data_IF_339438027040
#
_entry.id   IF_339438027040
#
_cell.length_a   1.000
_cell.length_b   1.000
_cell.length_c   1.000
_cell.angle_alpha   90.00
_cell.angle_beta   90.00
_cell.angle_gamma   90.00
#
_symmetry.space_group_name_H-M   'P 1'
#
loop_
_entity.id
_entity.type
_entity.pdbx_description
1 polymer ?
#
# COMPACT_ATOMS: atom_id res chain seq x y z
N UNK A 1 -11.91 -99.83 -6.44
CA UNK A 1 -11.77 -98.42 -7.47
C UNK A 1 -12.62 -97.35 -6.04
N UNK A 2 -12.12 -96.79 -5.15
CA UNK A 2 -12.60 -96.05 -3.86
C UNK A 2 -11.26 -94.86 -3.72
N UNK A 3 -10.43 -95.11 -4.68
CA UNK A 3 -9.34 -94.18 -4.21
C UNK A 3 -8.89 -93.07 -4.99
N UNK A 4 -9.90 -92.72 -6.19
CA UNK A 4 -10.00 -91.92 -7.19
C UNK A 4 -11.13 -90.74 -6.90
N UNK A 5 -12.10 -91.11 -5.85
CA UNK A 5 -13.03 -89.89 -5.50
C UNK A 5 -12.78 -89.21 -4.17
N UNK A 6 -11.65 -89.46 -3.52
CA UNK A 6 -10.87 -88.57 -2.04
C UNK A 6 -10.03 -87.86 -2.67
N UNK A 7 -9.35 -88.35 -3.73
CA UNK A 7 -8.62 -87.23 -4.42
C UNK A 7 -9.41 -86.12 -5.27
N UNK A 8 -10.40 -86.25 -5.90
CA UNK A 8 -11.05 -85.24 -6.65
C UNK A 8 -11.86 -84.49 -5.85
N UNK A 9 -12.07 -84.32 -4.85
CA UNK A 9 -13.12 -83.49 -4.14
C UNK A 9 -11.72 -82.57 -3.58
N UNK A 10 -10.77 -83.06 -2.91
CA UNK A 10 -9.68 -82.53 -2.00
C UNK A 10 -9.43 -81.27 -3.69
N UNK A 11 -9.03 -81.64 -4.51
CA UNK A 11 -8.67 -80.74 -5.24
C UNK A 11 -9.56 -79.70 -5.67
N UNK A 12 -10.50 -80.35 -5.90
CA UNK A 12 -11.90 -79.09 -6.07
C UNK A 12 -11.86 -78.26 -5.17
N UNK A 13 -12.20 -78.56 -3.95
CA UNK A 13 -12.06 -78.12 -2.50
C UNK A 13 -10.79 -76.59 -2.70
N UNK A 14 -9.49 -77.24 -2.99
CA UNK A 14 -8.45 -76.66 -2.85
C UNK A 14 -8.66 -75.38 -4.53
N UNK A 15 -8.68 -75.59 -5.17
CA UNK A 15 -9.08 -74.90 -6.25
C UNK A 15 -10.06 -73.55 -6.03
N UNK A 16 -11.51 -73.94 -5.45
CA UNK A 16 -12.35 -73.62 -4.86
C UNK A 16 -12.10 -72.54 -3.31
N UNK A 17 -10.89 -73.09 -2.88
CA UNK A 17 -10.39 -71.73 -1.95
C UNK A 17 -9.57 -70.78 -2.67
N UNK A 18 -8.59 -71.08 -3.87
CA UNK A 18 -7.59 -70.39 -4.23
C UNK A 18 -8.17 -69.40 -5.06
N UNK A 19 -9.79 -69.66 -5.70
CA UNK A 19 -10.51 -68.72 -6.11
C UNK A 19 -10.80 -67.91 -5.33
N UNK A 20 -11.19 -68.07 -4.43
CA UNK A 20 -11.82 -67.27 -3.65
C UNK A 20 -11.12 -66.19 -2.81
N UNK A 21 -9.81 -66.82 -2.63
CA UNK A 21 -8.96 -66.12 -2.17
C UNK A 21 -8.44 -64.98 -3.09
N UNK A 22 -8.64 -65.36 -4.36
CA UNK A 22 -7.81 -64.67 -5.79
C UNK A 22 -9.26 -63.38 -5.59
N UNK A 23 -10.67 -63.53 -5.89
CA UNK A 23 -11.67 -63.15 -5.80
C UNK A 23 -11.83 -62.07 -4.71
N UNK A 24 -11.13 -62.27 -3.13
CA UNK A 24 -11.26 -61.31 -2.48
C UNK A 24 -9.93 -60.26 -2.48
N UNK A 25 -9.04 -61.21 -2.70
CA UNK A 25 -7.93 -59.82 -3.11
C UNK A 25 -8.33 -58.81 -4.39
N UNK A 26 -9.03 -59.18 -5.40
CA UNK A 26 -9.27 -58.75 -6.60
C UNK A 26 -10.67 -57.15 -5.50
N UNK A 27 -11.74 -57.65 -4.91
CA UNK A 27 -12.24 -57.42 -4.16
C UNK A 27 -11.33 -55.70 -3.36
N UNK A 28 -10.71 -56.31 -2.71
CA UNK A 28 -9.65 -55.17 -1.83
C UNK A 28 -9.06 -54.23 -3.14
N UNK A 29 -8.67 -54.98 -3.58
CA UNK A 29 -7.54 -53.79 -4.88
C UNK A 29 -8.95 -53.21 -5.84
N UNK A 30 -10.19 -53.39 -5.97
CA UNK A 30 -11.29 -52.28 -6.05
C UNK A 30 -11.45 -51.53 -5.22
N UNK A 31 -11.72 -51.98 -4.53
CA UNK A 31 -12.26 -50.98 -2.94
C UNK A 31 -11.03 -49.87 -2.67
N UNK A 32 -9.49 -50.06 -2.95
CA UNK A 32 -8.53 -49.36 -2.93
C UNK A 32 -8.87 -48.51 -3.85
N UNK A 33 -8.45 -49.30 -5.19
CA UNK A 33 -8.49 -47.82 -6.36
C UNK A 33 -9.73 -47.16 -6.07
N UNK A 34 -10.86 -47.33 -5.97
CA UNK A 34 -12.16 -46.41 -5.47
C UNK A 34 -11.94 -44.96 -4.66
N UNK A 35 -11.07 -45.73 -3.38
CA UNK A 35 -10.35 -44.65 -2.41
C UNK A 35 -9.63 -43.43 -2.66
N UNK A 36 -8.51 -44.09 -3.67
CA UNK A 36 -7.67 -43.39 -4.43
C UNK A 36 -8.30 -42.75 -5.78
N UNK A 37 -9.52 -43.42 -6.22
CA UNK A 37 -10.24 -41.98 -7.04
C UNK A 37 -10.65 -40.85 -6.24
N UNK A 38 -11.48 -41.07 -5.19
CA UNK A 38 -11.86 -40.00 -4.10
C UNK A 38 -11.27 -39.17 -3.62
N UNK A 39 -10.05 -39.93 -3.69
CA UNK A 39 -9.18 -38.82 -3.20
C UNK A 39 -8.49 -38.24 -4.22
N UNK A 40 -8.31 -38.05 -5.18
CA UNK A 40 -8.04 -37.86 -6.41
C UNK A 40 -8.84 -36.73 -6.71
N UNK A 41 -9.82 -37.03 -6.76
CA UNK A 41 -11.72 -36.01 -7.01
C UNK A 41 -11.22 -35.12 -5.57
N UNK A 42 -11.14 -35.18 -4.50
CA UNK A 42 -10.97 -34.70 -3.67
C UNK A 42 -9.94 -33.26 -3.80
N UNK A 43 -8.67 -33.65 -4.34
CA UNK A 43 -7.22 -33.25 -4.77
C UNK A 43 -7.63 -32.36 -5.56
N UNK A 44 -8.80 -32.53 -6.67
CA UNK A 44 -8.90 -32.04 -8.37
C UNK A 44 -9.68 -30.53 -7.90
N UNK A 45 -10.73 -31.36 -6.53
CA UNK A 45 -11.87 -29.67 -6.08
C UNK A 45 -10.70 -28.45 -5.28
N UNK A 46 -10.02 -29.20 -4.45
CA UNK A 46 -9.20 -28.31 -4.03
C UNK A 46 -8.32 -27.43 -5.29
N UNK A 47 -7.39 -28.09 -5.98
CA UNK A 47 -6.73 -27.39 -6.77
C UNK A 47 -7.76 -26.51 -7.63
N UNK A 48 -9.05 -26.80 -7.69
CA UNK A 48 -9.82 -25.55 -8.66
C UNK A 48 -10.00 -24.20 -7.68
N UNK A 49 -10.45 -24.37 -6.44
CA UNK A 49 -10.82 -23.52 -5.38
C UNK A 49 -9.43 -22.68 -5.08
N UNK A 50 -8.29 -23.12 -5.19
CA UNK A 50 -7.14 -22.30 -5.04
C UNK A 50 -6.91 -20.97 -6.17
N UNK A 51 -7.27 -22.10 -6.87
CA UNK A 51 -6.70 -21.92 -8.84
C UNK A 51 -8.01 -20.42 -8.77
N UNK A 52 -9.28 -20.65 -8.44
CA UNK A 52 -10.25 -19.31 -8.57
C UNK A 52 -9.98 -18.21 -7.41
N UNK A 53 -9.32 -18.53 -6.09
CA UNK A 53 -8.59 -17.88 -5.18
C UNK A 53 -7.77 -17.38 -5.80
N UNK A 54 -6.31 -17.56 -6.53
CA UNK A 54 -5.60 -16.82 -7.31
C UNK A 54 -5.96 -15.83 -8.35
N UNK A 55 -6.85 -16.20 -9.31
CA UNK A 55 -7.45 -15.39 -9.95
C UNK A 55 -8.30 -14.35 -9.42
N UNK A 56 -8.79 -14.52 -7.96
CA UNK A 56 -9.12 -13.51 -7.63
C UNK A 56 -8.17 -12.45 -7.57
N UNK A 57 -7.22 -12.78 -6.58
CA UNK A 57 -6.09 -12.18 -6.32
C UNK A 57 -5.20 -11.57 -7.90
N UNK A 58 -5.33 -11.61 -8.90
CA UNK A 58 -4.43 -11.45 -9.66
C UNK A 58 -5.36 -10.32 -10.19
N UNK A 59 -6.95 -10.61 -10.43
CA UNK A 59 -7.72 -9.41 -11.08
C UNK A 59 -8.07 -8.12 -10.35
N UNK A 60 -7.82 -8.42 -8.79
CA UNK A 60 -7.36 -7.07 -7.91
C UNK A 60 -6.65 -6.21 -8.27
N UNK A 61 -5.32 -7.27 -8.04
CA UNK A 61 -3.84 -6.53 -8.31
C UNK A 61 -3.89 -5.62 -9.68
N UNK A 62 -4.44 -6.45 -10.32
CA UNK A 62 -4.19 -5.92 -12.07
C UNK A 62 -5.56 -4.60 -12.32
N UNK A 63 -6.34 -4.39 -11.43
CA UNK A 63 -7.40 -3.36 -11.05
C UNK A 63 -6.46 -2.76 -10.21
N UNK A 64 -5.66 -2.82 -9.57
CA UNK A 64 -4.60 -1.66 -8.63
C UNK A 64 -3.93 -1.19 -9.40
N UNK A 65 -3.26 -1.81 -10.29
CA UNK A 65 -1.91 -1.06 -11.35
C UNK A 65 -2.65 -1.04 -12.27
N UNK A 66 -4.29 -1.02 -12.54
CA UNK A 66 -4.46 0.37 -13.73
C UNK A 66 -4.74 1.56 -12.96
N UNK A 67 -5.17 1.51 -11.79
CA UNK A 67 -5.84 2.67 -10.97
C UNK A 67 -4.47 3.67 -10.88
N UNK A 68 -3.20 3.02 -10.60
CA UNK A 68 -2.07 3.52 -10.38
C UNK A 68 -1.47 4.01 -11.25
N UNK A 69 -1.54 3.43 -12.50
CA UNK A 69 -1.54 4.01 -14.35
C UNK A 69 -1.87 4.82 -14.33
N UNK A 70 -3.57 5.26 -14.49
CA UNK A 70 -4.32 6.51 -14.75
C UNK A 70 -3.64 7.42 -13.67
N UNK A 71 -3.81 7.22 -12.35
CA UNK A 71 -2.92 8.06 -11.59
C UNK A 71 -1.76 8.49 -11.48
N UNK A 72 -1.14 8.17 -12.40
CA UNK A 72 0.45 8.65 -12.79
C UNK A 72 0.33 9.38 -14.46
N UNK A 73 -0.27 8.42 -15.55
CA UNK A 73 -0.26 9.06 -16.75
C UNK A 73 -1.24 10.60 -16.99
N UNK A 74 -2.14 10.47 -16.72
CA UNK A 74 -3.48 11.21 -16.77
C UNK A 74 -3.84 12.35 -15.58
N UNK A 75 -4.43 13.46 -15.76
CA UNK A 75 -4.51 14.83 -14.89
C UNK A 75 -5.21 14.48 -13.98
N UNK A 76 -5.63 14.86 -12.58
CA UNK A 76 -7.00 14.88 -12.40
C UNK A 76 -8.05 15.73 -12.35
N UNK A 77 -8.71 15.21 -13.21
CA UNK A 77 -9.91 16.13 -13.52
C UNK A 77 -10.98 16.45 -12.40
N UNK A 78 -11.51 15.40 -11.49
CA UNK A 78 -12.93 15.74 -10.67
C UNK A 78 -12.08 15.05 -9.43
N UNK A 79 -11.18 15.67 -8.83
CA UNK A 79 -10.71 15.46 -7.60
C UNK A 79 -11.92 15.68 -6.53
N UNK A 80 -11.74 14.55 -5.25
CA UNK A 80 -12.50 14.10 -4.08
C UNK A 80 -11.70 15.41 -2.98
N UNK A 81 -12.81 16.08 -2.53
CA UNK A 81 -12.26 17.08 -1.39
C UNK A 81 -12.38 16.76 -0.10
N UNK A 82 -11.54 15.85 0.54
CA UNK A 82 -11.34 15.22 1.93
C UNK A 82 -12.24 16.13 2.85
N UNK A 83 -12.56 15.73 4.14
CA UNK A 83 -12.38 16.44 5.18
C UNK A 83 -11.45 16.06 5.81
N UNK A 84 -11.29 17.21 6.80
CA UNK A 84 -9.56 17.23 7.63
C UNK A 84 -9.39 15.87 8.25
N UNK A 85 -10.41 15.58 9.00
CA UNK A 85 -10.34 13.98 9.37
C UNK A 85 -10.14 12.66 8.47
N UNK A 86 -10.32 12.84 7.28
CA UNK A 86 -10.15 11.61 6.79
C UNK A 86 -8.61 11.77 5.84
N UNK A 87 -8.37 12.82 5.72
CA UNK A 87 -6.55 13.38 5.67
C UNK A 87 -5.93 13.07 6.62
N UNK A 88 -6.32 13.03 8.12
CA UNK A 88 -5.15 12.93 8.61
C UNK A 88 -5.46 11.30 9.07
N UNK A 89 -6.27 10.97 9.26
CA UNK A 89 -6.31 8.94 8.99
C UNK A 89 -5.73 8.50 7.81
N UNK A 90 -5.07 9.39 6.95
CA UNK A 90 -4.77 8.89 5.63
C UNK A 90 -3.13 8.97 5.90
N UNK A 91 -2.55 9.94 6.31
CA UNK A 91 -1.61 10.13 6.75
C UNK A 91 -0.80 9.59 7.93
N UNK A 92 -1.54 8.98 8.75
CA UNK A 92 -1.66 7.97 9.80
C UNK A 92 -1.19 6.40 9.18
N UNK A 93 -1.78 6.28 7.93
CA UNK A 93 -1.39 4.59 7.10
C UNK A 93 -0.75 5.10 6.79
N UNK A 94 -0.41 6.10 5.48
CA UNK A 94 0.76 6.78 4.66
C UNK A 94 2.28 6.37 4.92
N UNK A 95 3.29 6.13 4.52
CA UNK A 95 4.10 5.77 4.95
C UNK A 95 5.51 6.31 4.42
N UNK A 96 4.70 7.93 4.12
CA UNK A 96 6.20 8.84 3.21
C UNK A 96 7.15 9.76 4.48
N UNK A 97 6.44 9.67 6.01
CA UNK A 97 7.04 9.92 6.75
C UNK A 97 7.85 8.95 7.49
N UNK A 98 8.15 7.83 7.21
CA UNK A 98 8.98 6.87 7.30
C UNK A 98 10.78 6.48 6.51
N UNK A 99 10.60 7.14 5.52
CA UNK A 99 11.83 7.46 5.05
C UNK A 99 12.86 8.49 5.52
N UNK A 100 14.40 8.14 5.54
CA UNK A 100 15.49 9.17 6.17
C UNK A 100 15.23 10.16 5.07
N UNK A 101 15.64 11.02 5.49
CA UNK A 101 16.25 12.41 5.03
C UNK A 101 17.54 11.91 4.85
N UNK A 102 17.99 12.45 3.13
CA UNK A 102 19.29 12.06 2.85
C UNK A 102 19.34 13.34 1.46
N UNK A 103 20.73 14.16 2.79
CA UNK A 103 21.07 15.36 1.49
C UNK A 103 21.40 14.93 0.07
N UNK A 104 20.93 15.61 -0.76
CA UNK A 104 21.03 15.73 -2.55
C UNK A 104 20.51 14.77 -2.62
N UNK A 105 20.13 13.54 -2.03
CA UNK A 105 19.71 12.33 -2.82
C UNK A 105 17.97 11.84 -2.14
N UNK A 106 17.48 12.55 -1.43
CA UNK A 106 16.09 12.39 -0.59
C UNK A 106 15.96 13.41 0.28
N UNK A 107 15.13 14.41 -0.23
CA UNK A 107 14.82 15.56 0.08
C UNK A 107 13.48 15.98 0.01
N UNK A 108 13.46 17.02 0.70
CA UNK A 108 12.07 17.54 0.85
C UNK A 108 10.83 17.23 -0.29
N UNK A 109 11.70 18.12 -1.25
CA UNK A 109 11.51 18.00 -2.81
C UNK A 109 10.88 16.48 -3.17
N UNK A 110 11.44 15.05 -2.97
CA UNK A 110 11.47 14.25 -3.05
C UNK A 110 10.06 13.73 -2.46
N UNK A 111 10.12 14.20 -1.28
CA UNK A 111 9.03 13.51 0.35
C UNK A 111 7.49 14.20 -0.41
N UNK A 112 7.61 15.14 -0.94
CA UNK A 112 6.58 16.11 -1.33
C UNK A 112 5.82 15.61 -2.62
N UNK A 113 7.18 15.22 -3.62
CA UNK A 113 6.62 14.39 -4.82
C UNK A 113 5.87 13.27 -4.60
N UNK A 114 6.42 12.69 -3.82
CA UNK A 114 6.15 10.99 -3.03
C UNK A 114 4.32 11.50 -2.35
N UNK A 115 4.21 11.90 -1.84
CA UNK A 115 2.84 12.38 -0.72
C UNK A 115 2.15 12.92 -1.95
N UNK A 116 2.30 13.60 -2.49
CA UNK A 116 1.35 14.10 -4.12
C UNK A 116 0.97 13.11 -4.65
N UNK A 117 1.94 12.07 -5.21
CA UNK A 117 1.45 10.78 -6.02
C UNK A 117 0.86 9.82 -5.24
N UNK A 118 1.09 9.94 -3.95
CA UNK A 118 0.27 8.79 -3.35
C UNK A 118 -1.17 9.37 -3.06
N UNK A 119 -1.13 10.62 -3.02
CA UNK A 119 -2.47 11.09 -2.51
C UNK A 119 -3.87 10.92 -3.99
N UNK A 120 -3.00 11.13 -5.00
CA UNK A 120 -3.88 10.72 -6.52
C UNK A 120 -4.49 9.15 -6.26
N UNK A 121 -4.32 8.12 -5.61
CA UNK A 121 -5.15 6.78 -5.26
C UNK A 121 -6.34 7.03 -4.57
N UNK A 122 -6.09 8.29 -3.64
CA UNK A 122 -7.83 8.98 -3.30
C UNK A 122 -8.56 9.24 -4.00
N UNK A 123 -7.91 9.85 -5.14
CA UNK A 123 -8.67 10.46 -6.37
C UNK A 123 -8.37 12.06 -5.59
N UNK A 124 -7.49 12.32 -4.76
CA UNK A 124 -7.22 14.00 -3.98
C UNK A 124 -6.33 14.46 -4.96
N UNK A 125 -5.99 15.69 -4.61
CA UNK A 125 -5.66 16.79 -4.99
C UNK A 125 -4.96 17.72 -4.32
N UNK A 126 -3.61 16.88 -3.78
CA UNK A 126 -2.48 17.65 -2.78
C UNK A 126 -1.51 18.05 -4.01
N UNK A 127 -1.07 19.40 -3.47
CA UNK A 127 -0.13 20.06 -4.41
C UNK A 127 1.10 20.21 -4.04
N UNK A 128 2.63 20.88 -4.38
CA UNK A 128 3.65 21.03 -3.54
C UNK A 128 3.90 22.70 -3.63
N UNK A 129 3.74 22.87 -2.16
CA UNK A 129 4.29 24.46 -2.09
C UNK A 129 6.11 24.34 -1.95
N UNK A 130 6.70 25.49 -2.67
CA UNK A 130 8.15 25.91 -2.41
C UNK A 130 8.45 26.97 -1.75
N UNK A 131 9.31 27.02 -0.85
CA UNK A 131 9.59 28.35 0.01
C UNK A 131 11.42 28.65 -0.23
N UNK A 132 11.34 29.63 -0.02
CA UNK A 132 12.88 30.33 -0.23
C UNK A 132 13.18 31.20 0.89
N UNK A 133 14.06 30.74 1.34
CA UNK A 133 14.05 31.57 2.89
C UNK A 133 15.77 31.72 3.67
N UNK A 134 16.18 32.63 4.31
CA UNK A 134 16.86 33.44 4.65
C UNK A 134 17.24 33.24 6.25
N UNK A 135 18.11 32.93 6.85
CA UNK A 135 18.00 33.09 8.77
C UNK A 135 18.63 34.42 9.04
N UNK A 136 18.37 35.09 9.90
CA UNK A 136 18.89 36.41 10.56
C UNK A 136 20.55 36.47 9.65
N UNK A 137 21.15 35.95 10.02
CA UNK A 137 22.84 35.75 9.67
C UNK A 137 23.20 35.66 8.18
N UNK A 138 22.24 35.24 7.16
CA UNK A 138 22.61 34.89 5.98
C UNK A 138 23.21 36.11 5.08
N UNK A 139 24.04 35.87 4.69
CA UNK A 139 23.92 36.82 3.23
C UNK A 139 23.12 37.56 2.61
N UNK A 140 22.20 37.24 2.21
CA UNK A 140 20.40 37.49 2.01
C UNK A 140 19.22 37.75 2.64
N UNK A 141 19.54 37.88 4.27
CA UNK A 141 18.57 37.99 4.77
C UNK A 141 18.04 39.60 4.73
N UNK A 142 16.59 39.64 4.69
CA UNK A 142 16.09 40.76 4.21
C UNK A 142 15.99 41.25 2.83
N UNK A 143 16.59 41.00 2.31
CA UNK A 143 16.46 40.98 0.63
C UNK A 143 15.62 40.50 -0.34
N UNK A 144 14.86 41.47 -0.63
CA UNK A 144 13.49 40.73 -1.53
C UNK A 144 14.20 40.30 -3.08
N UNK A 145 15.22 39.78 -3.36
CA UNK A 145 15.73 39.91 -4.52
C UNK A 145 16.61 38.44 -4.66
N UNK A 146 16.75 37.16 -5.51
CA UNK A 146 15.57 36.76 -6.00
C UNK A 146 15.73 35.73 -5.98
N UNK A 147 16.65 34.91 -4.67
CA UNK A 147 17.02 34.05 -3.80
C UNK A 147 17.36 33.45 -2.34
N UNK A 148 16.22 33.41 -1.57
CA UNK A 148 16.78 32.97 -0.57
C UNK A 148 18.08 32.08 -0.33
N UNK A 149 18.76 31.89 0.79
CA UNK A 149 20.04 30.97 1.25
C UNK A 149 19.72 29.57 1.22
N UNK A 150 18.65 29.22 1.67
CA UNK A 150 17.65 28.02 1.40
C UNK A 150 16.63 27.74 1.08
N UNK A 151 16.05 26.59 0.32
CA UNK A 151 14.62 26.47 -0.04
C UNK A 151 14.50 25.26 0.62
N UNK A 152 12.75 25.38 0.44
CA UNK A 152 12.00 24.20 1.42
C UNK A 152 10.74 23.76 0.15
N UNK A 153 10.73 22.60 -0.09
CA UNK A 153 9.50 22.59 -0.28
C UNK A 153 8.62 21.38 0.68
N UNK A 154 6.99 21.40 0.57
CA UNK A 154 6.18 20.71 1.43
C UNK A 154 4.54 20.59 0.51
N UNK A 155 3.77 20.03 1.04
CA UNK A 155 2.37 19.74 0.50
C UNK A 155 1.49 20.96 0.75
N UNK A 156 0.34 20.81 0.45
CA UNK A 156 -1.07 21.29 1.08
C UNK A 156 -1.69 20.21 0.42
N UNK A 157 -3.33 20.90 0.81
CA UNK A 157 -4.50 20.13 0.13
C UNK A 157 -5.82 21.29 0.65
N UNK A 158 -6.72 21.16 -0.03
CA UNK A 158 -7.93 22.03 0.47
C UNK A 158 -9.13 20.88 0.96
N UNK A 159 -9.09 21.11 2.09
CA UNK A 159 -10.62 19.85 3.07
C UNK A 159 -11.83 20.66 2.65
N UNK A 160 -12.89 19.88 2.98
CA UNK A 160 -14.12 20.05 2.53
C UNK A 160 -15.02 21.41 4.05
N UNK A 161 -13.68 21.86 4.63
CA UNK A 161 -14.51 22.52 5.90
C UNK A 161 -14.28 23.80 5.19
N UNK A 162 -13.18 23.78 4.12
CA UNK A 162 -12.72 25.26 3.14
C UNK A 162 -11.55 25.57 3.99
N UNK A 163 -11.10 25.21 4.52
CA UNK A 163 -9.81 25.15 4.63
C UNK A 163 -8.66 24.51 4.04
N UNK A 164 -7.55 25.24 3.96
CA UNK A 164 -6.16 24.31 3.31
C UNK A 164 -5.18 24.04 4.42
N UNK A 165 -4.99 23.56 4.28
CA UNK A 165 -3.95 22.40 5.43
C UNK A 165 -2.65 22.80 4.70
N UNK A 166 -1.82 22.36 5.25
CA UNK A 166 -0.57 22.50 4.94
C UNK A 166 0.38 21.23 5.36
N UNK A 167 1.10 20.73 4.92
CA UNK A 167 2.30 19.22 5.31
C UNK A 167 3.49 19.64 5.04
N UNK A 168 3.97 19.27 6.61
CA UNK A 168 5.51 18.89 6.30
C UNK A 168 5.92 17.11 5.82
N UNK A 169 5.44 16.83 4.64
CA UNK A 169 6.01 15.09 4.43
C UNK A 169 6.22 14.28 5.13
N UNK A 170 7.54 14.81 5.31
CA UNK A 170 9.23 14.14 6.63
C UNK A 170 8.22 13.78 7.82
N UNK A 171 7.50 14.48 8.40
CA UNK A 171 7.02 13.99 10.02
C UNK A 171 5.23 14.21 9.45
N UNK A 172 4.59 14.72 8.81
CA UNK A 172 3.09 14.71 8.67
C UNK A 172 2.44 16.00 9.63
N UNK A 173 3.38 16.46 10.10
CA UNK A 173 2.80 17.99 10.39
C UNK A 173 2.08 18.62 9.71
N UNK A 174 0.95 19.05 10.51
CA UNK A 174 -0.27 19.61 9.29
C UNK A 174 -0.40 21.20 9.99
N UNK A 175 -0.49 22.30 9.40
CA UNK A 175 -0.84 23.61 10.06
C UNK A 175 -1.57 24.02 8.96
N UNK A 176 -2.24 25.04 9.29
CA UNK A 176 -3.19 25.67 8.35
C UNK A 176 -3.18 27.16 9.09
N UNK A 177 -3.54 28.25 8.23
CA UNK A 177 -3.70 29.34 8.37
C UNK A 177 -4.83 30.17 8.49
N UNK A 178 -4.84 31.01 9.54
CA UNK A 178 -6.39 31.72 9.52
C UNK A 178 -5.92 33.55 9.64
N UNK A 179 -6.66 34.35 9.14
CA UNK A 179 -6.74 35.36 9.00
C UNK A 179 -7.11 35.91 10.17
N UNK A 180 -6.38 36.54 11.15
CA UNK A 180 -7.16 37.92 12.46
C UNK A 180 -6.96 39.00 12.21
N UNK A 181 -7.99 39.27 11.82
CA UNK A 181 -7.80 40.70 11.39
C UNK A 181 -6.90 41.19 10.17
N UNK A 182 -5.46 41.72 10.11
CA UNK A 182 -4.78 42.19 9.04
C UNK A 182 -3.82 41.36 9.19
N UNK A 183 -3.68 40.06 10.09
CA UNK A 183 -2.22 39.30 10.71
C UNK A 183 -2.83 37.68 10.28
N UNK A 184 -1.81 37.31 9.46
CA UNK A 184 -1.95 35.98 9.53
C UNK A 184 -1.69 34.92 10.68
N UNK A 185 -2.25 34.20 11.41
CA UNK A 185 -2.03 32.79 12.57
C UNK A 185 -1.79 31.59 12.20
N UNK A 186 -0.05 31.17 12.08
CA UNK A 186 -0.03 29.86 12.01
C UNK A 186 -0.86 28.87 13.50
N UNK A 187 -1.55 27.79 13.16
CA UNK A 187 -3.03 27.33 14.33
C UNK A 187 -1.43 25.65 13.90
N UNK A 188 -1.06 25.59 15.08
CA UNK A 188 -0.30 24.12 15.30
C UNK A 188 -0.51 23.32 16.52
N UNK A 189 -0.36 21.94 16.14
CA UNK A 189 -0.33 20.77 17.07
C UNK A 189 1.02 20.19 17.31
N UNK A 190 1.82 20.63 16.65
CA UNK A 190 3.15 20.38 16.97
C UNK A 190 4.57 21.32 17.13
N UNK A 191 5.25 20.85 18.25
CA UNK A 191 6.63 21.12 18.31
C UNK A 191 7.56 21.35 17.14
N UNK A 192 7.59 22.05 16.57
CA UNK A 192 9.04 21.84 15.27
C UNK A 192 10.41 22.35 16.15
N UNK A 193 10.69 22.09 17.14
CA UNK A 193 12.10 22.36 18.11
C UNK A 193 12.84 21.30 18.25
N UNK A 194 12.44 19.85 17.52
CA UNK A 194 13.00 18.52 17.91
C UNK A 194 13.62 18.37 16.03
N UNK A 195 12.98 18.89 15.19
CA UNK A 195 13.58 17.94 13.65
C UNK A 195 14.46 19.24 12.97
N UNK A 196 15.64 18.36 13.25
CA UNK A 196 16.76 19.01 12.75
C UNK A 196 16.64 18.74 11.43
N UNK A 197 16.71 19.89 10.33
CA UNK A 197 16.86 20.64 9.02
C UNK A 197 15.80 20.24 8.55
N UNK A 198 14.71 20.69 9.47
CA UNK A 198 13.36 21.31 8.56
C UNK A 198 13.57 22.97 8.82
N UNK A 199 12.94 23.76 8.03
CA UNK A 199 12.66 25.06 8.13
C UNK A 199 12.10 25.51 9.81
N UNK A 200 11.29 25.15 10.42
CA UNK A 200 10.49 25.25 11.26
C UNK A 200 11.07 25.03 12.58
N UNK A 201 12.64 24.50 12.46
CA UNK A 201 13.87 24.53 14.35
C UNK A 201 13.92 25.97 14.97
N UNK A 202 14.06 26.95 14.17
CA UNK A 202 14.55 28.31 14.36
C UNK A 202 13.34 29.40 14.16
N UNK A 203 13.33 30.23 15.84
CA UNK A 203 12.80 30.96 15.95
C UNK A 203 12.29 32.32 14.67
N UNK A 204 13.13 32.69 14.17
CA UNK A 204 12.11 33.50 13.35
C UNK A 204 12.76 33.44 11.60
N UNK A 205 11.92 33.46 10.40
CA UNK A 205 12.48 33.09 9.17
C UNK A 205 12.02 34.11 8.49
N UNK A 206 12.41 34.58 7.65
CA UNK A 206 12.52 35.81 6.55
C UNK A 206 12.06 35.04 5.47
N UNK A 207 10.88 34.97 4.54
CA UNK A 207 10.31 34.38 3.72
C UNK A 207 10.94 35.59 2.66
N UNK A 208 11.72 35.28 1.69
CA UNK A 208 11.76 36.09 0.43
C UNK A 208 10.87 35.77 -0.83
N UNK A 209 10.70 34.57 -0.75
CA UNK A 209 9.92 34.38 -1.60
C UNK A 209 8.97 33.11 -1.67
N UNK A 210 7.67 33.38 -2.44
CA UNK A 210 6.19 32.10 -1.83
C UNK A 210 6.04 31.66 -3.11
N UNK A 211 6.11 30.88 -4.07
CA UNK A 211 5.15 30.04 -5.09
C UNK A 211 4.56 28.72 -4.87
N UNK A 212 3.54 28.80 -5.21
CA UNK A 212 2.47 28.07 -5.27
C UNK A 212 2.47 27.56 -6.93
N UNK A 213 2.72 25.97 -6.91
CA UNK A 213 2.37 25.45 -8.47
C UNK A 213 0.87 24.57 -8.31
N UNK A 214 -0.07 25.52 -8.88
CA UNK A 214 -1.07 25.28 -9.25
C UNK A 214 -1.55 24.25 -9.86
#
# INVERSE_FOLDING_TARGET
MLIGLTSGLGIAIFIGFDMNTKFNDLAKDYSDLMNDYNDLMNDYSNLTDDYNDLMNDYSSLFADYNSLQDAFEEPLTAPDIPTYFEFKNWLDIDNTNTFDYINETWMCGDFSAMLMTRAKSMNWRVRIAVMEYSHDIDINYGIDTPYGAYGHAFCFIECSDGYIYYIEPQTDAVWYWTSVGYHFEMWEEYDFTNISDTVWGENWLWVNYYNYFG
#
